data_IF_751713495651
#
_entry.id   IF_751713495651
#
_cell.length_a   1.000
_cell.length_b   1.000
_cell.length_c   1.000
_cell.angle_alpha   90.00
_cell.angle_beta   90.00
_cell.angle_gamma   90.00
#
_symmetry.space_group_name_H-M   'P 1'
#
loop_
_entity.id
_entity.type
_entity.pdbx_description
1 polymer ?
#
# COMPACT_ATOMS: atom_id res chain seq x y z
N UNK A 1 -40.72 -0.45 15.84
CA UNK A 1 -40.11 -0.13 14.32
C UNK A 1 -39.70 -1.45 13.97
N UNK A 2 -40.23 -2.24 12.90
CA UNK A 2 -40.04 -3.99 12.92
C UNK A 2 -38.75 -3.87 12.45
N UNK A 3 -37.64 -4.98 12.71
CA UNK A 3 -36.62 -5.71 12.31
C UNK A 3 -36.35 -5.75 10.92
N UNK A 4 -37.36 -6.06 10.11
CA UNK A 4 -37.57 -6.17 8.52
C UNK A 4 -37.45 -4.94 8.12
N UNK A 5 -37.73 -3.07 8.65
CA UNK A 5 -37.55 -2.19 8.25
C UNK A 5 -36.20 -1.80 8.24
N UNK A 6 -35.20 -2.28 9.49
CA UNK A 6 -33.73 -1.87 9.82
C UNK A 6 -32.83 -2.54 9.14
N UNK A 7 -32.88 -4.03 8.50
CA UNK A 7 -32.39 -5.11 7.37
C UNK A 7 -32.61 -4.35 6.04
N UNK A 8 -33.46 -3.88 5.29
CA UNK A 8 -33.40 -2.94 4.25
C UNK A 8 -32.68 -1.36 4.45
N UNK A 9 -33.28 -1.06 5.29
CA UNK A 9 -32.01 0.19 5.16
C UNK A 9 -30.65 0.34 5.58
N UNK A 10 -30.38 -0.67 6.43
CA UNK A 10 -28.90 -1.43 6.21
C UNK A 10 -28.40 -1.61 4.98
N UNK A 11 -29.45 -2.44 4.07
CA UNK A 11 -29.11 -2.91 2.59
C UNK A 11 -28.52 -1.37 2.06
N UNK A 12 -29.30 -0.45 1.83
CA UNK A 12 -29.39 0.40 1.03
C UNK A 12 -28.43 1.33 1.48
N UNK A 13 -28.25 1.63 2.81
CA UNK A 13 -26.91 2.39 2.87
C UNK A 13 -25.56 1.41 2.81
N UNK A 14 -25.25 0.37 2.53
CA UNK A 14 -24.51 -0.66 2.26
C UNK A 14 -23.53 -0.07 0.98
N UNK A 15 -25.01 -0.26 0.32
CA UNK A 15 -25.03 0.00 -0.86
C UNK A 15 -24.92 1.34 -1.63
N UNK A 16 -25.07 2.50 -0.87
CA UNK A 16 -24.44 3.65 -1.56
C UNK A 16 -22.88 3.89 -0.59
N UNK A 17 -22.90 3.28 0.34
CA UNK A 17 -21.06 3.49 0.51
C UNK A 17 -20.28 2.34 -1.05
N UNK A 18 -20.68 1.53 -0.84
CA UNK A 18 -19.91 0.45 -2.12
C UNK A 18 -20.35 1.47 -3.45
N UNK A 19 -21.27 2.19 -3.78
CA UNK A 19 -21.13 3.03 -5.18
C UNK A 19 -20.11 4.07 -4.88
N UNK A 20 -20.40 4.87 -3.60
CA UNK A 20 -19.42 6.08 -3.00
C UNK A 20 -17.74 5.23 -3.26
N UNK A 21 -17.46 4.28 -2.81
CA UNK A 21 -16.13 3.89 -2.72
C UNK A 21 -15.81 3.94 -4.43
N UNK A 22 -16.86 3.39 -5.07
CA UNK A 22 -16.20 2.58 -6.75
C UNK A 22 -16.41 4.05 -7.48
N UNK A 23 -16.92 5.02 -6.89
CA UNK A 23 -17.25 6.23 -7.70
C UNK A 23 -15.84 6.91 -7.45
N UNK A 24 -15.27 6.89 -6.07
CA UNK A 24 -13.82 7.55 -5.91
C UNK A 24 -12.20 6.87 -6.94
N UNK A 25 -13.06 5.69 -6.83
CA UNK A 25 -11.77 4.71 -7.48
C UNK A 25 -11.88 5.08 -9.00
N UNK A 26 -12.90 5.82 -9.72
CA UNK A 26 -13.45 5.85 -11.18
C UNK A 26 -12.07 7.00 -11.85
N UNK A 27 -11.87 7.83 -10.64
CA UNK A 27 -10.31 9.12 -11.39
C UNK A 27 -9.38 8.02 -11.81
N UNK A 28 -9.21 7.45 -12.78
CA UNK A 28 -8.03 7.03 -13.37
C UNK A 28 -7.69 5.58 -12.79
N UNK A 29 -7.92 4.56 -12.89
CA UNK A 29 -7.08 3.77 -12.39
C UNK A 29 -5.66 3.27 -13.17
N UNK A 30 -4.63 4.35 -12.39
CA UNK A 30 -3.20 4.14 -13.13
C UNK A 30 -2.85 2.72 -13.97
N UNK A 31 -2.63 2.35 -14.37
CA UNK A 31 -2.25 0.95 -15.21
C UNK A 31 -1.40 0.67 -13.75
N UNK A 32 -2.18 -0.78 -13.53
CA UNK A 32 -1.51 -1.42 -12.13
C UNK A 32 0.23 -1.46 -12.56
N UNK A 33 0.80 -1.16 -11.79
CA UNK A 33 2.52 -1.21 -12.14
C UNK A 33 2.86 -2.49 -12.00
N UNK A 34 3.79 -2.38 -13.57
CA UNK A 34 4.25 -4.03 -13.65
C UNK A 34 5.17 -4.18 -12.57
N UNK A 35 5.47 -5.32 -11.93
CA UNK A 35 5.92 -5.28 -10.67
C UNK A 35 7.81 -4.97 -10.64
N UNK A 36 8.10 -5.59 -12.09
CA UNK A 36 9.50 -5.21 -12.44
C UNK A 36 9.48 -3.41 -12.13
N UNK A 37 8.55 -2.70 -12.48
CA UNK A 37 8.85 -1.32 -12.69
C UNK A 37 9.04 -0.77 -10.91
N UNK A 38 8.10 -1.41 -9.86
CA UNK A 38 8.19 -1.20 -8.46
C UNK A 38 9.27 -1.58 -7.94
N UNK A 39 10.16 -2.83 -8.68
CA UNK A 39 11.36 -2.82 -7.62
C UNK A 39 12.46 -2.19 -8.49
N UNK A 40 12.63 -1.35 -9.83
CA UNK A 40 13.16 -0.81 -10.48
C UNK A 40 14.25 -0.29 -10.00
N UNK A 41 13.40 1.33 -9.35
CA UNK A 41 14.41 1.98 -8.36
C UNK A 41 14.68 1.27 -6.86
N UNK A 42 13.93 0.52 -6.09
CA UNK A 42 14.85 -0.23 -4.99
C UNK A 42 16.05 -1.13 -5.49
N UNK A 43 16.18 -1.77 -6.80
CA UNK A 43 17.39 -2.58 -7.26
C UNK A 43 18.71 -1.64 -7.90
N UNK A 44 17.80 -0.62 -7.93
CA UNK A 44 19.37 0.60 -8.44
C UNK A 44 20.19 1.01 -7.12
N UNK A 45 19.74 0.77 -5.82
CA UNK A 45 20.03 1.15 -4.47
C UNK A 45 20.86 -0.17 -4.19
N UNK A 46 22.05 -0.25 -3.75
CA UNK A 46 23.04 -1.52 -3.26
C UNK A 46 22.19 -1.75 -2.00
N UNK A 47 22.28 -2.92 -2.10
CA UNK A 47 21.54 -3.62 -0.75
C UNK A 47 20.46 -3.21 -0.20
N UNK A 48 19.30 -2.44 -1.05
CA UNK A 48 17.84 -2.07 -0.47
C UNK A 48 16.94 -3.26 -0.85
N UNK A 49 16.86 -3.85 -1.24
CA UNK A 49 16.34 -5.03 -1.83
C UNK A 49 16.36 -6.17 -0.61
N UNK A 50 17.69 -6.45 -0.20
CA UNK A 50 17.77 -7.30 0.98
C UNK A 50 17.23 -6.37 2.16
N UNK A 51 17.51 -5.48 2.56
CA UNK A 51 17.03 -4.50 3.37
C UNK A 51 15.70 -4.21 3.17
N UNK A 52 14.68 -4.52 2.35
CA UNK A 52 13.32 -4.36 1.98
C UNK A 52 12.86 -5.54 2.42
N UNK A 53 13.60 -6.88 1.56
CA UNK A 53 13.01 -8.32 2.22
C UNK A 53 13.65 -8.66 4.02
N UNK A 54 15.01 -7.82 4.53
CA UNK A 54 14.70 -7.95 6.16
C UNK A 54 13.64 -7.26 6.76
N UNK A 55 12.99 -6.29 6.12
CA UNK A 55 12.02 -5.13 6.28
C UNK A 55 10.89 -6.06 6.26
N UNK A 56 10.20 -6.84 5.55
CA UNK A 56 9.19 -7.63 5.49
C UNK A 56 9.30 -8.99 6.24
N UNK A 57 10.34 -9.06 7.59
CA UNK A 57 10.04 -10.00 8.39
C UNK A 57 10.58 -8.98 9.98
N UNK A 58 10.12 -8.08 9.58
CA UNK A 58 9.66 -6.98 11.05
C UNK A 58 11.19 -5.86 10.84
N UNK A 59 12.67 -6.27 10.42
CA UNK A 59 13.62 -6.06 10.70
C UNK A 59 13.42 -4.38 9.58
N UNK A 60 13.75 -3.19 10.33
CA UNK A 60 13.48 -1.96 9.73
C UNK A 60 14.98 -1.56 9.88
N UNK A 61 16.31 -1.70 10.54
CA UNK A 61 17.43 -1.46 10.48
C UNK A 61 18.24 -1.09 9.56
N UNK A 62 18.08 -2.20 8.95
CA UNK A 62 18.58 -1.64 7.28
C UNK A 62 17.99 -0.88 6.45
N UNK A 63 17.21 -0.45 6.49
CA UNK A 63 16.71 0.58 5.83
C UNK A 63 17.54 1.65 5.48
N UNK A 64 18.90 2.08 4.70
CA UNK A 64 20.01 3.53 4.97
C UNK A 64 18.84 4.53 4.07
N UNK A 65 19.20 5.97 4.59
CA UNK A 65 19.11 6.85 3.41
C UNK A 65 18.19 7.31 2.31
N UNK A 66 18.98 6.22 1.14
CA UNK A 66 19.05 6.30 -0.10
C UNK A 66 18.00 5.22 -0.78
N UNK A 67 17.89 4.10 0.34
CA UNK A 67 17.24 2.93 0.54
C UNK A 67 15.34 3.73 0.51
N UNK A 68 15.41 4.89 1.80
CA UNK A 68 13.91 5.59 2.22
C UNK A 68 14.07 6.19 0.75
N UNK A 69 15.12 7.13 0.24
CA UNK A 69 14.80 7.25 -0.97
C UNK A 69 13.64 7.46 -1.81
N UNK A 70 14.22 6.00 -2.47
CA UNK A 70 14.12 5.18 -3.10
C UNK A 70 12.54 4.66 -2.95
N UNK A 71 11.99 4.41 -1.72
CA UNK A 71 10.67 4.02 -1.34
C UNK A 71 10.02 4.98 -1.59
N UNK A 72 10.42 6.19 -0.69
CA UNK A 72 9.27 7.08 -0.46
C UNK A 72 8.85 8.03 -2.08
N UNK A 73 9.85 7.34 -3.39
CA UNK A 73 9.25 7.99 -4.10
C UNK A 73 8.64 7.11 -5.34
N UNK A 74 8.49 5.55 -4.52
CA UNK A 74 7.15 4.63 -5.26
C UNK A 74 5.93 5.51 -5.00
N UNK A 75 5.03 5.45 -5.83
CA UNK A 75 4.07 5.12 -6.54
C UNK A 75 3.03 4.54 -5.20
N UNK A 76 1.85 5.35 -4.73
CA UNK A 76 0.90 4.22 -4.07
C UNK A 76 0.76 2.63 -4.18
N UNK A 77 0.24 2.41 -5.57
CA UNK A 77 -0.09 1.27 -6.31
C UNK A 77 1.05 0.06 -6.18
N UNK A 78 2.30 0.50 -5.78
CA UNK A 78 3.77 -0.23 -5.84
C UNK A 78 3.67 -0.66 -4.07
N UNK A 79 2.91 -0.56 -3.58
CA UNK A 79 3.18 -1.12 -2.22
C UNK A 79 2.77 -2.13 -1.89
N UNK A 80 1.49 -2.46 -2.41
CA UNK A 80 0.94 -3.56 -2.51
C UNK A 80 1.54 -4.75 -3.15
N UNK A 81 2.08 -4.66 -3.85
CA UNK A 81 3.07 -5.05 -4.88
C UNK A 81 4.39 -5.60 -4.22
N UNK A 82 5.20 -4.59 -3.66
CA UNK A 82 6.42 -4.71 -2.21
C UNK A 82 5.67 -5.80 -1.42
N UNK A 83 4.70 -5.53 -0.80
CA UNK A 83 4.17 -6.09 0.70
C UNK A 83 2.84 -6.50 0.42
N UNK A 84 3.14 -8.11 -0.53
CA UNK A 84 1.66 -8.62 -0.54
C UNK A 84 1.27 -9.47 1.32
N UNK A 85 -0.06 -8.94 0.89
CA UNK A 85 -0.92 -9.33 1.97
C UNK A 85 -0.47 -8.69 3.72
N UNK A 86 0.47 -7.62 3.79
CA UNK A 86 1.59 -7.02 4.60
C UNK A 86 1.51 -5.77 4.83
N UNK A 87 0.14 -5.20 4.50
CA UNK A 87 -0.03 -3.79 4.32
C UNK A 87 0.50 -2.75 6.02
N UNK A 88 0.16 -3.79 6.87
CA UNK A 88 1.20 -3.24 8.03
C UNK A 88 2.71 -2.41 8.07
N UNK A 89 3.30 -3.87 7.45
CA UNK A 89 4.42 -3.35 7.27
C UNK A 89 4.78 -2.54 6.15
N UNK A 90 4.25 -2.23 5.05
CA UNK A 90 4.33 -1.16 4.16
C UNK A 90 4.09 0.21 5.17
N UNK A 91 3.20 0.00 6.35
CA UNK A 91 3.04 1.84 7.32
C UNK A 91 4.47 1.87 7.76
N UNK A 92 4.57 0.45 8.70
CA UNK A 92 6.38 0.69 9.25
C UNK A 92 7.15 0.96 8.42
N UNK A 93 7.25 0.13 7.23
CA UNK A 93 8.50 0.49 6.52
C UNK A 93 8.67 2.16 6.30
N UNK A 94 7.39 3.01 5.67
CA UNK A 94 7.78 4.37 5.68
C UNK A 94 7.66 5.29 6.85
N UNK A 95 7.19 4.90 7.79
CA UNK A 95 7.37 5.21 9.38
C UNK A 95 9.14 5.30 9.87
N UNK A 96 9.92 4.05 9.19
CA UNK A 96 11.11 3.50 9.49
C UNK A 96 11.71 4.69 8.42
N UNK A 97 11.32 4.86 7.51
CA UNK A 97 11.98 6.06 6.58
C UNK A 97 11.72 7.72 6.93
N UNK A 98 10.72 7.89 7.69
CA UNK A 98 10.77 9.06 8.09
C UNK A 98 11.50 9.28 8.97
N UNK A 99 12.21 8.47 9.61
CA UNK A 99 13.23 8.69 10.66
C UNK A 99 15.15 8.35 10.39
N UNK A 100 15.19 8.67 8.77
CA UNK A 100 16.29 8.08 7.86
C UNK A 100 16.59 8.67 7.10
#
# INVERSE_FOLDING_TARGET
MGTKQIFTVMFFILSVIMALLCHHQSEAQAPIPNPGDCFSSIKNVKGCVDALKAATKGHLKGLGKDCCHAINGLADDCFPILFPGKHYIAVLVKDACVFN
#
